data_IF_343236405649
#
_entry.id   IF_343236405649
#
_cell.length_a   1.000
_cell.length_b   1.000
_cell.length_c   1.000
_cell.angle_alpha   90.00
_cell.angle_beta   90.00
_cell.angle_gamma   90.00
#
_symmetry.space_group_name_H-M   'P 1'
#
loop_
_entity.id
_entity.type
_entity.pdbx_description
1 polymer ?
#
# COMPACT_ATOMS: atom_id res chain seq x y z
N UNK A 1 -9.76 -3.16 11.67
CA UNK A 1 -11.26 -2.48 11.19
C UNK A 1 -11.55 -1.03 10.69
N UNK A 2 -11.92 -0.86 9.50
CA UNK A 2 -12.43 0.16 8.91
C UNK A 2 -13.48 0.89 9.34
N UNK A 3 -13.62 2.25 9.39
CA UNK A 3 -14.38 3.58 9.93
C UNK A 3 -15.30 3.81 9.25
N UNK A 4 -16.33 3.68 9.60
CA UNK A 4 -17.82 4.08 8.21
C UNK A 4 -17.32 5.50 7.72
N UNK A 5 -16.42 5.87 8.54
CA UNK A 5 -16.37 7.78 7.37
C UNK A 5 -14.93 7.15 6.40
N UNK A 6 -13.86 5.82 6.19
CA UNK A 6 -13.23 5.85 6.04
C UNK A 6 -13.72 5.01 4.60
N UNK A 7 -14.41 4.05 5.63
CA UNK A 7 -15.42 3.21 4.06
C UNK A 7 -15.94 4.11 3.28
N UNK A 8 -16.48 5.50 3.76
CA UNK A 8 -17.24 6.73 3.00
C UNK A 8 -15.74 6.93 1.79
N UNK A 9 -14.91 7.08 1.85
CA UNK A 9 -13.77 8.03 1.62
C UNK A 9 -13.22 6.97 0.65
N UNK A 10 -13.39 5.22 0.68
CA UNK A 10 -13.29 4.42 -0.01
C UNK A 10 -13.96 4.07 -1.27
N UNK A 11 -15.20 4.42 -0.74
CA UNK A 11 -16.22 4.28 -1.83
C UNK A 11 -15.47 5.33 -3.00
N UNK A 12 -15.07 6.30 -2.85
CA UNK A 12 -14.91 7.57 -3.63
C UNK A 12 -13.18 6.99 -4.43
N UNK A 13 -12.69 6.78 -3.71
CA UNK A 13 -11.18 5.79 -4.14
C UNK A 13 -11.68 5.02 -5.11
N UNK A 14 -12.71 3.93 -4.49
CA UNK A 14 -12.97 2.64 -5.50
C UNK A 14 -13.46 3.42 -6.91
N UNK A 15 -14.19 4.27 -6.63
CA UNK A 15 -14.76 5.06 -8.49
C UNK A 15 -13.40 5.13 -8.87
N UNK A 16 -12.77 5.89 -8.46
CA UNK A 16 -11.84 6.55 -9.53
C UNK A 16 -10.88 5.47 -9.75
N UNK A 17 -10.54 4.47 -9.20
CA UNK A 17 -9.82 3.67 -9.74
C UNK A 17 -10.44 2.61 -10.65
N UNK A 18 -11.67 2.43 -10.33
CA UNK A 18 -12.80 1.65 -11.56
C UNK A 18 -12.66 2.40 -12.69
N UNK A 19 -12.31 3.77 -12.72
CA UNK A 19 -12.99 4.69 -13.98
C UNK A 19 -11.30 4.91 -14.70
N UNK A 20 -10.48 4.27 -14.36
CA UNK A 20 -8.83 4.25 -15.05
C UNK A 20 -8.60 2.86 -14.56
N UNK A 21 -8.89 1.81 -15.83
CA UNK A 21 -8.61 0.57 -15.82
C UNK A 21 -6.87 0.58 -16.25
N UNK A 22 -6.60 0.51 -16.86
CA UNK A 22 -5.04 0.94 -17.08
C UNK A 22 -4.60 1.60 -16.00
N UNK A 23 -4.39 1.63 -14.83
CA UNK A 23 -3.75 2.46 -13.83
C UNK A 23 -3.93 1.11 -12.95
N UNK A 24 -2.96 1.61 -12.19
CA UNK A 24 -2.71 0.46 -10.81
C UNK A 24 -2.66 1.38 -9.52
N UNK A 25 -3.53 0.84 -8.64
CA UNK A 25 -3.39 1.51 -7.03
C UNK A 25 -2.59 0.84 -6.21
N UNK A 26 -1.49 1.37 -5.62
CA UNK A 26 -0.92 0.91 -4.31
C UNK A 26 -1.29 1.28 -3.34
N UNK A 27 -1.80 0.51 -2.53
CA UNK A 27 -1.94 1.06 -1.03
C UNK A 27 -0.76 1.00 0.15
N UNK A 28 0.07 1.60 0.54
CA UNK A 28 1.06 1.68 1.13
C UNK A 28 0.54 1.98 2.90
N UNK A 29 1.08 1.07 3.43
CA UNK A 29 1.09 1.10 5.04
C UNK A 29 1.74 1.67 5.29
N UNK A 30 1.75 2.07 6.68
CA UNK A 30 2.66 3.26 7.88
C UNK A 30 2.29 3.04 8.80
N UNK A 31 3.16 2.84 10.02
CA UNK A 31 3.21 2.57 11.46
C UNK A 31 3.89 3.39 12.44
N UNK A 32 3.98 4.15 13.51
CA UNK A 32 4.35 4.75 14.64
C UNK A 32 5.55 3.37 15.11
N UNK A 33 6.56 4.39 15.81
CA UNK A 33 7.41 3.28 15.81
C UNK A 33 6.94 2.24 17.13
N UNK A 34 5.94 2.23 17.87
CA UNK A 34 5.15 1.65 18.93
C UNK A 34 4.19 0.44 18.61
N UNK A 35 3.45 0.55 17.15
CA UNK A 35 2.64 -0.01 16.84
C UNK A 35 2.83 -1.78 17.03
N UNK A 36 3.81 -2.09 17.00
CA UNK A 36 4.20 -3.32 17.22
C UNK A 36 3.41 -4.09 17.46
N UNK A 37 3.30 -5.45 17.37
CA UNK A 37 1.97 -6.65 18.56
C UNK A 37 3.14 -7.56 18.33
N UNK A 38 4.04 -7.83 19.51
CA UNK A 38 4.59 -8.75 19.89
C UNK A 38 3.54 -10.35 19.77
N UNK A 39 3.62 -11.30 19.01
CA UNK A 39 3.57 -12.59 19.11
C UNK A 39 2.16 -12.80 18.70
N UNK A 40 2.48 -11.83 17.58
CA UNK A 40 0.77 -12.08 16.33
C UNK A 40 1.78 -11.35 15.03
N UNK A 41 2.65 -10.35 14.95
CA UNK A 41 3.42 -10.14 13.92
C UNK A 41 4.47 -10.04 14.31
N UNK A 42 5.69 -10.29 13.06
CA UNK A 42 7.06 -10.18 13.81
C UNK A 42 7.41 -8.91 14.07
N UNK A 43 6.74 -7.67 13.38
CA UNK A 43 7.16 -6.45 13.57
C UNK A 43 6.48 -5.31 12.85
N UNK A 44 7.21 -4.10 12.41
CA UNK A 44 6.45 -3.20 12.11
C UNK A 44 6.44 -3.03 10.27
N UNK A 45 7.18 -4.28 10.06
CA UNK A 45 6.67 -4.00 8.58
C UNK A 45 5.91 -5.06 8.09
N UNK A 46 5.51 -5.98 9.19
CA UNK A 46 4.17 -6.93 8.92
C UNK A 46 2.90 -6.50 9.14
N UNK A 47 3.11 -5.32 10.78
CA UNK A 47 2.11 -4.23 10.32
C UNK A 47 1.65 -3.56 9.46
N UNK A 48 2.46 -3.00 9.06
CA UNK A 48 2.16 -2.24 7.46
C UNK A 48 2.06 -2.38 6.43
N UNK A 49 2.18 -3.89 6.35
CA UNK A 49 1.62 -4.69 5.02
C UNK A 49 0.29 -4.99 5.40
N UNK A 50 -0.24 -5.30 6.63
CA UNK A 50 -1.61 -5.51 7.38
C UNK A 50 -2.47 -4.52 7.01
N UNK A 51 -1.69 -3.41 7.76
CA UNK A 51 -2.62 -1.66 7.01
C UNK A 51 -3.03 -1.92 5.97
N UNK A 52 -2.20 -1.99 4.57
CA UNK A 52 -2.42 -2.14 3.88
C UNK A 52 -3.35 -3.13 2.80
N UNK A 53 -3.37 -4.57 3.53
CA UNK A 53 -4.36 -6.04 3.12
C UNK A 53 -5.60 -5.23 2.95
N UNK A 54 -6.00 -4.81 4.43
CA UNK A 54 -7.08 -4.32 4.82
C UNK A 54 -7.61 -3.41 4.44
N UNK A 55 -7.45 -2.71 3.72
CA UNK A 55 -7.64 -1.55 2.50
C UNK A 55 -8.23 -2.19 1.51
N UNK A 56 -6.85 -2.88 1.05
CA UNK A 56 -6.99 -3.45 -0.27
C UNK A 56 -8.06 -4.63 -0.49
N UNK A 57 -9.02 -5.37 1.03
CA UNK A 57 -10.10 -6.41 1.21
C UNK A 57 -11.56 -5.27 0.74
N UNK A 58 -11.48 -3.74 1.33
CA UNK A 58 -12.31 -3.11 1.04
C UNK A 58 -12.68 -2.64 -0.35
N UNK A 59 -10.93 -2.19 -1.19
CA UNK A 59 -11.13 -2.18 -2.47
C UNK A 59 -12.11 -3.01 -3.25
N UNK A 60 -11.44 -4.32 -2.78
CA UNK A 60 -11.94 -5.04 -3.49
C UNK A 60 -13.69 -5.53 -3.54
N UNK A 61 -14.31 -5.23 -2.14
CA UNK A 61 -15.60 -5.32 -2.05
C UNK A 61 -16.37 -4.56 -2.90
N UNK A 62 -15.43 -3.74 -3.13
CA UNK A 62 -16.43 -2.38 -3.92
C UNK A 62 -16.13 -2.18 -4.91
N UNK A 63 -15.77 -3.33 -5.46
CA UNK A 63 -15.63 -3.75 -7.16
C UNK A 63 -14.38 -3.37 -8.11
N UNK A 64 -13.26 -3.12 -7.24
CA UNK A 64 -12.45 -2.92 -7.50
C UNK A 64 -11.65 -4.14 -8.22
N UNK A 65 -11.06 -4.26 -9.44
CA UNK A 65 -10.37 -5.39 -10.38
C UNK A 65 -9.17 -5.75 -9.24
N UNK A 66 -8.60 -6.65 -8.71
CA UNK A 66 -7.65 -7.08 -7.74
C UNK A 66 -6.47 -7.04 -8.44
N UNK A 67 -6.43 -6.78 -9.73
CA UNK A 67 -4.70 -7.04 -11.03
C UNK A 67 -4.89 -5.75 -10.98
N UNK A 68 -5.55 -4.53 -10.80
CA UNK A 68 -5.57 -3.10 -10.04
C UNK A 68 -4.32 -2.76 -8.84
N UNK A 69 -4.48 -3.71 -8.15
CA UNK A 69 -4.19 -3.57 -6.87
C UNK A 69 -2.67 -3.95 -6.26
N UNK A 70 -2.17 -3.41 -5.66
CA UNK A 70 -0.67 -3.55 -5.14
C UNK A 70 -0.72 -3.17 -3.38
N UNK A 71 -0.40 -4.29 -3.06
CA UNK A 71 -0.26 -4.41 -1.10
C UNK A 71 1.51 -3.54 -1.09
N UNK A 72 1.44 -2.60 0.01
CA UNK A 72 2.82 -2.23 0.65
C UNK A 72 2.71 -1.98 1.61
N UNK A 73 3.84 -2.05 2.16
CA UNK A 73 4.42 -1.49 3.53
C UNK A 73 5.49 -0.93 3.80
N UNK A 74 5.59 0.06 4.61
CA UNK A 74 7.01 0.91 4.52
C UNK A 74 7.67 0.69 6.59
N UNK A 75 6.47 0.19 6.65
CA UNK A 75 7.00 -0.23 8.29
C UNK A 75 7.00 1.39 9.21
N UNK A 76 8.07 1.39 9.80
CA UNK A 76 8.36 3.02 10.64
C UNK A 76 8.56 3.87 10.37
N UNK A 77 9.29 3.41 9.08
CA UNK A 77 10.64 3.89 8.69
C UNK A 77 10.54 5.59 7.61
N UNK A 78 9.05 5.39 7.53
CA UNK A 78 8.99 7.07 6.48
C UNK A 78 7.75 7.36 7.25
N UNK A 79 8.50 8.23 8.49
CA UNK A 79 7.27 9.17 9.02
C UNK A 79 7.02 10.46 8.47
N UNK A 80 5.93 10.90 8.61
CA UNK A 80 5.40 12.32 8.35
C UNK A 80 5.63 13.25 9.21
N UNK A 81 6.07 12.94 10.59
CA UNK A 81 6.52 13.59 11.72
C UNK A 81 7.44 12.76 12.74
N UNK A 82 7.72 13.61 13.67
CA UNK A 82 8.08 12.90 15.05
C UNK A 82 7.28 12.00 15.46
N UNK A 83 8.07 11.00 16.14
CA UNK A 83 6.92 10.03 16.52
C UNK A 83 7.26 10.11 18.74
N UNK A 84 7.36 11.48 19.17
CA UNK A 84 7.78 11.72 20.14
C UNK A 84 6.62 12.30 20.91
N UNK A 85 5.24 12.13 20.35
CA UNK A 85 4.37 12.18 21.29
C UNK A 85 2.85 11.48 20.88
N UNK A 86 1.77 11.08 21.50
CA UNK A 86 1.05 10.19 20.85
C UNK A 86 0.49 11.07 19.73
N UNK A 87 0.15 12.31 19.86
CA UNK A 87 -0.42 12.61 18.73
C UNK A 87 0.42 12.56 17.07
N UNK A 88 1.24 12.97 17.32
CA UNK A 88 2.42 12.72 16.41
C UNK A 88 2.40 11.23 15.66
N UNK A 89 2.31 9.88 16.70
CA UNK A 89 2.63 8.95 16.39
C UNK A 89 1.22 8.51 15.66
N UNK A 90 0.05 8.99 16.08
CA UNK A 90 -1.13 8.71 15.50
C UNK A 90 -1.27 9.22 14.00
N UNK A 91 -0.61 10.19 13.56
CA UNK A 91 -0.51 10.67 12.04
C UNK A 91 0.43 10.04 11.47
N UNK A 92 1.37 9.18 12.15
CA UNK A 92 2.42 8.67 11.46
C UNK A 92 1.65 7.02 11.34
N UNK A 93 0.65 6.57 11.63
CA UNK A 93 -0.24 5.41 11.63
C UNK A 93 -1.05 5.78 10.50
N UNK A 94 -0.69 5.73 9.14
CA UNK A 94 -1.51 5.82 8.16
C UNK A 94 -1.85 4.76 7.06
N UNK A 95 -2.55 4.94 5.82
CA UNK A 95 -2.03 4.16 4.63
C UNK A 95 -2.94 5.66 3.35
N UNK A 96 -1.53 5.23 2.49
CA UNK A 96 -1.32 6.06 1.19
C UNK A 96 -1.96 5.50 0.22
N UNK A 97 -2.68 5.87 -0.39
CA UNK A 97 -3.34 5.22 -1.78
C UNK A 97 -2.14 5.80 -2.81
N UNK A 98 -1.36 5.56 -3.98
CA UNK A 98 -0.75 6.38 -4.95
C UNK A 98 -1.56 5.54 -6.34
N UNK A 99 -1.95 6.46 -7.57
CA UNK A 99 -2.23 5.46 -8.32
C UNK A 99 -1.16 6.05 -9.59
N UNK A 100 -0.70 4.87 -9.69
CA UNK A 100 0.11 4.81 -10.96
C UNK A 100 -0.61 4.31 -12.32
N UNK A 101 -0.12 4.99 -13.58
CA UNK A 101 -0.11 4.89 -14.53
C UNK A 101 0.66 3.34 -15.17
N UNK A 102 0.23 2.61 -15.72
CA UNK A 102 0.59 1.47 -16.37
C UNK A 102 1.48 2.01 -17.44
N UNK A 103 2.84 1.93 -17.45
CA UNK A 103 3.73 2.26 -18.83
C UNK A 103 4.14 1.17 -18.77
N UNK A 104 3.73 0.42 -20.22
CA UNK A 104 4.27 -0.60 -20.67
C UNK A 104 5.77 -0.66 -21.36
N UNK A 105 6.10 0.22 -21.79
CA UNK A 105 7.46 0.16 -22.35
C UNK A 105 8.56 0.05 -21.49
N UNK A 106 8.40 1.08 -19.88
CA UNK A 106 9.00 0.52 -18.68
C UNK A 106 8.90 -0.47 -18.56
N UNK A 107 8.12 -1.02 -18.14
CA UNK A 107 7.96 -2.39 -17.73
C UNK A 107 8.48 -3.31 -18.36
N UNK A 108 8.36 -3.64 -19.68
CA UNK A 108 8.81 -4.32 -20.90
C UNK A 108 10.18 -4.16 -20.77
N UNK A 109 11.13 -3.12 -20.65
CA UNK A 109 12.37 -2.81 -20.21
C UNK A 109 13.02 -3.38 -18.87
N UNK A 110 12.33 -3.05 -18.10
CA UNK A 110 12.81 -3.75 -16.36
C UNK A 110 12.68 -5.75 -16.56
N UNK A 111 11.51 -5.66 -17.69
CA UNK A 111 11.25 -7.48 -17.21
C UNK A 111 13.15 -8.03 -18.46
N UNK A 112 13.23 -7.24 -19.09
CA UNK A 112 14.40 -7.71 -19.94
C UNK A 112 15.62 -8.21 -19.14
N UNK A 113 15.29 -6.41 -18.34
CA UNK A 113 16.87 -6.01 -17.19
C UNK A 113 16.95 -7.63 -16.55
N UNK A 114 15.56 -7.75 -15.48
CA UNK A 114 15.78 -8.96 -15.03
C UNK A 114 15.87 -10.24 -15.21
N UNK A 115 15.93 -10.75 -16.47
CA UNK A 115 15.82 -11.66 -17.37
C UNK A 115 17.38 -12.33 -18.05
N UNK A 116 18.02 -10.69 -18.35
CA UNK A 116 19.28 -11.05 -18.10
C UNK A 116 20.32 -11.12 -17.41
N UNK A 117 19.78 -10.79 -15.80
CA UNK A 117 20.23 -11.40 -14.30
C UNK A 117 19.95 -12.44 -14.61
N UNK A 118 19.03 -12.90 -14.54
CA UNK A 118 18.23 -14.05 -14.32
C UNK A 118 19.40 -15.46 -14.67
N UNK A 119 19.41 -15.01 -15.93
CA UNK A 119 20.34 -15.66 -17.08
C UNK A 119 21.79 -16.29 -17.09
N UNK A 120 22.29 -14.94 -15.41
CA UNK A 120 23.54 -15.10 -15.32
C UNK A 120 24.45 -13.85 -16.51
N UNK A 121 23.39 -13.32 -17.76
CA UNK A 121 23.83 -12.61 -18.98
C UNK A 121 24.65 -11.04 -17.74
N UNK A 122 25.70 -10.64 -18.33
CA UNK A 122 26.36 -9.59 -17.99
C UNK A 122 25.89 -8.02 -18.55
#
# INVERSE_FOLDING_TARGET
NVTSRAEEILAKVAKVIKSKPNFEAMVEGHTDTVSYQKGVLLDNWDLSVKRSTSIIRVLQELGVNPAQLIAAGRGEYVPLVSNDTAENRAVNRRTRIVVLPKIDQFYDMIEKEMKALAQGGN
#
